data_IF_131129759630
#
_entry.id   IF_131129759630
#
_cell.length_a   1.000
_cell.length_b   1.000
_cell.length_c   1.000
_cell.angle_alpha   90.00
_cell.angle_beta   90.00
_cell.angle_gamma   90.00
#
_symmetry.space_group_name_H-M   'P 1'
#
loop_
_entity.id
_entity.type
_entity.pdbx_description
1 polymer ?
#
# COMPACT_ATOMS: atom_id res chain seq x y z
N UNK A 1 11.85 10.61 -3.69
CA UNK A 1 11.70 10.32 -2.82
C UNK A 1 11.12 10.77 -0.98
N UNK A 2 10.09 9.68 -0.35
CA UNK A 2 9.19 10.47 0.51
C UNK A 2 9.52 9.52 1.56
N UNK A 3 10.13 10.18 2.52
CA UNK A 3 10.27 9.00 3.66
C UNK A 3 9.86 9.97 5.27
N UNK A 4 8.15 8.87 5.59
CA UNK A 4 7.58 9.82 6.59
C UNK A 4 6.95 8.26 7.75
N UNK A 5 6.47 8.74 8.07
CA UNK A 5 5.46 7.55 9.04
C UNK A 5 3.99 7.47 7.85
N UNK A 6 3.58 5.82 8.06
CA UNK A 6 2.17 6.04 7.84
C UNK A 6 1.08 6.60 8.35
N UNK A 7 0.94 6.90 9.36
CA UNK A 7 0.33 7.89 10.10
C UNK A 7 -0.32 9.55 9.09
N UNK A 8 0.93 9.84 8.78
CA UNK A 8 1.09 10.95 7.77
C UNK A 8 0.42 10.85 6.02
N UNK A 9 0.14 9.31 5.75
CA UNK A 9 -0.62 9.28 4.49
C UNK A 9 -0.63 10.12 3.69
N UNK A 10 -1.95 10.63 4.66
CA UNK A 10 -2.62 11.58 3.61
C UNK A 10 -2.68 12.72 3.36
N UNK A 11 -1.62 12.87 3.12
CA UNK A 11 -0.60 14.45 3.21
C UNK A 11 -0.22 14.31 2.01
N UNK A 12 -0.06 13.26 1.72
CA UNK A 12 0.67 12.12 0.50
C UNK A 12 -0.87 11.90 -0.73
N UNK A 13 -2.05 11.76 -0.60
CA UNK A 13 -2.77 11.21 -1.40
C UNK A 13 -3.26 12.13 -2.78
N UNK A 14 -2.92 13.27 -2.89
CA UNK A 14 -3.07 14.23 -4.08
C UNK A 14 -1.85 14.30 -4.44
N UNK A 15 -0.97 13.54 -4.42
CA UNK A 15 0.47 13.64 -5.19
C UNK A 15 0.37 12.39 -6.05
N UNK A 16 -0.34 11.50 -6.24
CA UNK A 16 -0.20 10.42 -7.13
C UNK A 16 -1.82 9.57 -7.18
N UNK A 17 -2.38 9.62 -8.15
CA UNK A 17 -3.95 8.65 -7.78
C UNK A 17 -3.85 7.32 -7.30
N UNK A 18 -2.69 6.97 -7.38
CA UNK A 18 -2.27 5.30 -6.81
C UNK A 18 -2.07 5.53 -5.14
N UNK A 19 -1.62 6.56 -4.32
CA UNK A 19 -1.53 6.42 -3.73
C UNK A 19 -2.44 6.42 -2.38
N UNK A 20 -3.45 6.64 -2.56
CA UNK A 20 -4.35 6.58 -1.85
C UNK A 20 -4.93 5.32 -1.52
N UNK A 21 -4.66 4.37 -2.42
CA UNK A 21 -5.11 3.42 -3.12
C UNK A 21 -4.24 2.23 -2.30
N UNK A 22 -2.59 2.83 -2.37
CA UNK A 22 -1.98 1.93 -1.81
C UNK A 22 -1.62 2.10 0.26
N UNK A 23 -2.24 3.72 0.41
CA UNK A 23 -2.18 3.42 1.42
C UNK A 23 -3.07 3.22 2.78
N UNK A 24 -4.51 3.08 2.14
CA UNK A 24 -5.61 2.58 2.42
C UNK A 24 -5.55 0.65 2.53
N UNK A 25 -4.72 0.45 1.82
CA UNK A 25 -4.18 -1.21 1.88
C UNK A 25 -3.27 -1.30 2.97
N UNK A 26 -2.08 -0.80 3.14
CA UNK A 26 -1.25 -0.27 4.44
C UNK A 26 -2.25 -0.32 5.38
N UNK A 27 -3.21 0.12 5.51
CA UNK A 27 -3.49 0.72 6.82
C UNK A 27 -4.89 -0.69 7.49
N UNK A 28 -4.33 -1.64 6.69
CA UNK A 28 -5.94 -2.67 6.96
C UNK A 28 -4.61 -3.77 8.19
N UNK A 29 -5.47 -4.17 9.23
CA UNK A 29 -5.25 -4.94 10.57
C UNK A 29 -4.96 -6.24 9.94
N UNK A 30 -5.44 -7.00 8.48
CA UNK A 30 -5.15 -8.20 8.25
C UNK A 30 -3.71 -8.38 7.48
N UNK A 31 -2.86 -7.60 7.15
CA UNK A 31 -1.79 -7.52 6.90
C UNK A 31 -1.03 -8.49 6.76
N UNK A 32 -0.92 -8.92 8.17
CA UNK A 32 -0.18 -9.98 8.66
C UNK A 32 -0.42 -11.75 8.11
N UNK A 33 -1.84 -11.45 8.13
CA UNK A 33 -1.99 -12.87 7.63
C UNK A 33 -2.89 -13.27 6.02
N UNK A 34 -1.97 -12.06 5.54
CA UNK A 34 -2.32 -12.21 4.30
C UNK A 34 -1.28 -13.48 3.50
N UNK A 35 -1.74 -14.00 2.65
CA UNK A 35 -0.58 -15.00 1.52
C UNK A 35 0.46 -14.29 1.10
N UNK A 36 1.70 -15.13 1.11
CA UNK A 36 2.36 -14.49 0.40
C UNK A 36 2.39 -14.09 -1.34
N UNK A 37 3.07 -13.18 -1.58
CA UNK A 37 2.95 -13.23 -3.20
C UNK A 37 2.33 -11.88 -3.54
N UNK A 38 1.95 -11.85 -5.08
CA UNK A 38 1.38 -10.15 -5.35
C UNK A 38 -0.42 -10.40 -5.24
N UNK A 39 -0.37 -9.17 -4.72
CA UNK A 39 -1.70 -9.02 -4.23
C UNK A 39 -2.23 -7.29 -5.32
N UNK A 40 -3.18 -7.61 -6.50
CA UNK A 40 -3.25 -6.56 -7.13
C UNK A 40 -4.53 -5.85 -6.07
N UNK A 41 -4.43 -3.95 -6.52
CA UNK A 41 -4.81 -3.29 -5.92
C UNK A 41 -5.82 -2.62 -7.14
N UNK A 42 -5.25 -2.48 -8.15
CA UNK A 42 -5.74 -1.81 -9.29
C UNK A 42 -4.57 -1.93 -10.53
N UNK A 43 -5.01 -3.49 -10.79
CA UNK A 43 -4.77 -4.11 -12.01
C UNK A 43 -2.75 -3.94 -11.77
N UNK A 44 -1.96 -3.92 -13.45
CA UNK A 44 -0.88 -3.62 -12.73
C UNK A 44 -0.29 -2.12 -13.09
N UNK A 45 -1.33 -1.16 -12.38
CA UNK A 45 -0.71 -0.37 -11.69
C UNK A 45 -0.83 0.19 -10.41
N UNK A 46 -1.27 -0.57 -9.74
CA UNK A 46 -1.31 -0.31 -8.17
C UNK A 46 -1.30 -2.20 -7.60
N UNK A 47 0.10 -2.67 -6.80
CA UNK A 47 -0.23 -3.80 -6.11
C UNK A 47 0.92 -3.89 -4.89
N UNK A 48 0.97 -5.06 -4.26
CA UNK A 48 1.47 -5.34 -2.95
C UNK A 48 1.98 -6.63 -3.16
N UNK A 49 3.29 -6.77 -2.88
CA UNK A 49 4.01 -7.91 -2.81
C UNK A 49 4.26 -8.19 -1.73
N UNK A 50 3.70 -9.48 -0.65
CA UNK A 50 3.95 -10.21 0.57
C UNK A 50 4.97 -10.72 0.58
N UNK A 51 5.80 -10.53 0.92
CA UNK A 51 7.24 -11.46 1.41
C UNK A 51 7.54 -11.55 2.40
N UNK A 52 7.99 -12.75 3.14
CA UNK A 52 8.16 -13.81 4.25
C UNK A 52 9.27 -14.07 4.52
N UNK A 53 10.30 -13.81 3.32
CA UNK A 53 11.73 -14.29 3.16
C UNK A 53 12.83 -14.07 4.08
#
# INVERSE_FOLDING_TARGET
>A
MILDNLENSVRYNDLHQGFKKAFDFLKREDLTTLPSGKIELDGDKVFAIIDRT
#
